data_IF_112776952060
#
_entry.id   IF_112776952060
#
_cell.length_a   1.000
_cell.length_b   1.000
_cell.length_c   1.000
_cell.angle_alpha   90.00
_cell.angle_beta   90.00
_cell.angle_gamma   90.00
#
_symmetry.space_group_name_H-M   'P 1'
#
loop_
_entity.id
_entity.type
_entity.pdbx_description
1 polymer ?
#
# COMPACT_ATOMS: atom_id res chain seq x y z
N UNK A 1 -14.40 3.21 21.69
CA UNK A 1 -13.79 3.26 20.38
C UNK A 1 -12.57 2.77 20.87
N UNK A 2 -11.46 2.15 20.15
CA UNK A 2 -9.96 2.43 20.34
C UNK A 2 -9.80 3.47 19.71
N UNK A 3 -8.10 4.00 20.45
CA UNK A 3 -7.37 5.15 20.38
C UNK A 3 -6.08 4.43 19.41
N UNK A 4 -5.55 4.82 18.00
CA UNK A 4 -4.89 5.04 17.36
C UNK A 4 -3.86 5.89 17.21
N UNK A 5 -2.82 5.82 17.06
CA UNK A 5 -1.59 6.78 16.43
C UNK A 5 -1.48 6.88 15.17
N UNK A 6 -1.96 5.97 14.64
CA UNK A 6 -1.65 6.64 12.80
C UNK A 6 -2.99 6.67 12.23
N UNK A 7 -4.12 6.44 12.44
CA UNK A 7 -5.23 6.72 12.57
C UNK A 7 -6.70 6.65 13.25
N UNK A 8 -7.84 7.02 12.07
CA UNK A 8 -9.40 7.36 13.02
C UNK A 8 -9.74 5.99 13.03
N UNK A 9 -10.76 5.15 14.00
CA UNK A 9 -12.23 5.05 13.05
C UNK A 9 -13.02 5.59 14.02
N UNK A 10 -14.24 5.92 13.56
CA UNK A 10 -15.46 6.62 13.89
C UNK A 10 -16.92 5.97 13.21
N UNK A 11 -18.30 5.92 13.72
CA UNK A 11 -19.36 5.81 12.95
C UNK A 11 -19.38 7.05 12.10
N UNK A 12 -20.17 6.95 10.70
CA UNK A 12 -20.56 8.13 10.23
C UNK A 12 -21.59 9.13 11.10
N UNK A 13 -21.92 10.36 10.47
CA UNK A 13 -22.42 10.90 11.77
C UNK A 13 -24.06 11.28 11.22
N UNK A 14 -24.25 10.98 9.97
CA UNK A 14 -25.58 10.61 9.64
C UNK A 14 -26.22 9.53 9.01
N UNK A 15 -25.03 8.41 9.14
CA UNK A 15 -25.38 6.90 8.76
C UNK A 15 -24.53 5.92 9.78
N UNK A 16 -24.65 5.71 11.14
CA UNK A 16 -24.26 5.02 12.23
C UNK A 16 -23.60 3.49 11.21
N UNK A 17 -24.41 2.79 10.32
CA UNK A 17 -24.15 1.75 9.82
C UNK A 17 -22.78 1.91 9.11
N UNK A 18 -22.45 2.42 8.73
CA UNK A 18 -21.14 3.24 8.05
C UNK A 18 -20.11 3.68 8.85
N UNK A 19 -18.95 2.87 8.99
CA UNK A 19 -17.54 3.17 9.88
C UNK A 19 -16.54 3.96 9.10
N UNK A 20 -16.12 4.90 9.31
CA UNK A 20 -15.18 5.70 8.63
C UNK A 20 -13.74 5.46 9.28
N UNK A 21 -12.88 4.64 8.59
CA UNK A 21 -11.28 4.79 9.10
C UNK A 21 -10.66 5.38 8.15
N UNK A 22 -10.16 6.45 8.75
CA UNK A 22 -9.61 8.00 8.23
C UNK A 22 -8.14 7.06 8.88
N UNK A 23 -7.24 7.24 7.45
CA UNK A 23 -5.50 7.42 7.87
C UNK A 23 -4.78 8.82 8.25
N UNK A 24 -4.39 9.05 9.34
CA UNK A 24 -4.17 10.08 9.68
C UNK A 24 -2.47 10.94 10.24
N UNK A 25 -2.08 10.61 9.33
CA UNK A 25 -0.77 11.08 9.20
C UNK A 25 -0.39 12.47 7.95
N UNK A 26 -0.95 13.48 8.38
CA UNK A 26 -0.94 14.19 6.72
C UNK A 26 -0.15 14.79 6.45
N UNK A 27 0.74 15.06 7.81
CA UNK A 27 2.11 15.74 7.67
C UNK A 27 2.91 14.62 7.01
N UNK A 28 2.99 13.48 6.52
CA UNK A 28 3.31 12.69 6.24
C UNK A 28 2.64 11.80 5.22
N UNK A 29 1.60 12.96 4.57
CA UNK A 29 0.67 11.78 3.44
C UNK A 29 0.33 10.09 3.85
N UNK A 30 0.13 10.71 4.99
CA UNK A 30 -0.09 9.32 5.54
C UNK A 30 0.99 8.34 5.79
N UNK A 31 1.97 8.45 5.32
CA UNK A 31 2.66 7.12 4.82
C UNK A 31 3.03 6.33 6.24
N UNK A 32 3.07 5.04 5.83
CA UNK A 32 2.78 3.60 6.38
C UNK A 32 3.90 3.62 7.40
N UNK A 33 4.08 3.36 8.78
CA UNK A 33 5.08 3.07 9.72
C UNK A 33 4.50 1.67 10.09
N UNK A 34 5.57 1.26 11.14
CA UNK A 34 5.51 0.00 11.95
C UNK A 34 4.12 -0.06 12.83
N UNK A 35 3.59 0.92 13.08
CA UNK A 35 2.06 0.37 13.64
C UNK A 35 0.88 0.69 12.83
N UNK A 36 0.69 1.50 11.87
CA UNK A 36 -0.22 1.79 11.19
C UNK A 36 -0.98 -0.17 10.34
N UNK A 37 0.06 -0.87 9.95
CA UNK A 37 -0.65 -2.25 9.48
C UNK A 37 -1.46 -2.75 10.59
N UNK A 38 -0.67 -3.09 11.82
CA UNK A 38 -1.57 -3.56 13.11
C UNK A 38 -3.00 -2.72 13.15
N UNK A 39 -2.45 -1.62 13.12
CA UNK A 39 -3.95 -0.34 13.90
C UNK A 39 -4.84 -0.70 12.67
N UNK A 40 -4.52 -0.83 11.55
CA UNK A 40 -5.33 -1.04 10.46
C UNK A 40 -6.32 -2.57 10.62
N UNK A 41 -5.65 -3.47 10.99
CA UNK A 41 -6.19 -4.57 11.37
C UNK A 41 -6.98 -4.66 12.82
N UNK A 42 -7.02 -3.68 13.51
CA UNK A 42 -7.60 -3.39 15.13
C UNK A 42 -8.44 -3.12 14.74
N UNK A 43 -8.34 -1.58 14.29
CA UNK A 43 -9.75 -0.62 13.54
C UNK A 43 -10.70 -1.89 12.62
N UNK A 44 -10.28 -2.44 11.41
CA UNK A 44 -11.26 -3.91 11.42
C UNK A 44 -12.19 -4.60 12.08
N UNK A 45 -11.23 -5.11 12.83
CA UNK A 45 -11.77 -5.79 14.05
C UNK A 45 -12.91 -5.25 14.81
N UNK A 46 -12.46 -3.70 15.24
CA UNK A 46 -13.24 -3.60 15.81
C UNK A 46 -14.57 -3.21 14.87
N UNK A 47 -14.39 -2.56 13.95
CA UNK A 47 -15.37 -2.38 13.29
C UNK A 47 -16.42 -4.02 12.79
N UNK A 48 -16.03 -4.79 12.94
CA UNK A 48 -16.17 -6.31 12.33
C UNK A 48 -16.71 -6.47 13.66
N UNK A 49 -16.73 -6.28 14.50
CA UNK A 49 -17.31 -6.21 15.67
C UNK A 49 -18.69 -5.53 16.28
N UNK A 50 -19.30 -4.15 15.82
CA UNK A 50 -20.11 -3.82 16.34
C UNK A 50 -21.24 -4.03 15.28
N UNK A 51 -22.21 -4.56 15.92
CA UNK A 51 -23.38 -5.03 14.80
C UNK A 51 -24.23 -4.20 14.51
N UNK A 52 -23.86 -2.66 14.66
CA UNK A 52 -24.41 -1.33 13.65
C UNK A 52 -23.85 -1.37 12.27
N UNK A 53 -22.46 -1.60 12.57
CA UNK A 53 -21.83 -1.46 11.53
C UNK A 53 -22.10 -2.60 10.39
N UNK A 54 -22.58 -1.76 9.16
CA UNK A 54 -22.26 -2.68 7.96
C UNK A 54 -21.21 -2.65 6.80
N UNK A 55 -20.88 -1.04 6.65
CA UNK A 55 -19.82 -0.86 5.87
C UNK A 55 -18.92 -0.18 6.23
N UNK A 56 -17.52 -0.27 5.83
CA UNK A 56 -15.77 0.13 6.27
C UNK A 56 -15.69 1.29 4.89
N UNK A 57 -15.60 2.44 5.06
CA UNK A 57 -15.30 3.35 4.26
C UNK A 57 -13.57 3.95 4.97
N UNK A 58 -12.41 3.41 4.35
CA UNK A 58 -11.41 3.53 4.02
C UNK A 58 -10.81 5.00 3.68
N UNK A 59 -10.29 6.40 3.95
CA UNK A 59 -9.86 7.48 3.14
C UNK A 59 -8.42 7.77 4.06
N UNK A 60 -8.05 8.92 3.57
CA UNK A 60 -7.03 9.54 4.30
C UNK A 60 -7.29 11.04 4.71
N UNK A 61 -6.20 11.39 5.41
CA UNK A 61 -6.44 13.07 5.89
C UNK A 61 -5.56 13.63 5.28
N UNK A 62 -5.86 14.97 4.66
CA UNK A 62 -4.95 15.84 4.24
C UNK A 62 -5.32 15.66 2.75
N UNK A 63 -3.99 15.67 1.61
CA UNK A 63 -3.45 15.85 0.73
C UNK A 63 -3.75 14.61 -0.14
N UNK A 64 -3.28 13.63 0.24
CA UNK A 64 -4.11 12.38 -0.48
C UNK A 64 -4.38 11.01 0.18
N UNK A 65 -4.62 10.11 0.11
CA UNK A 65 -4.89 8.98 0.78
C UNK A 65 -3.66 7.79 1.23
N UNK A 66 -2.37 7.49 0.45
CA UNK A 66 -1.65 7.41 1.26
C UNK A 66 -0.35 7.11 0.70
N UNK A 67 1.15 7.72 0.50
CA UNK A 67 2.12 7.71 0.39
C UNK A 67 2.96 6.39 0.14
N UNK A 68 2.59 5.33 0.89
CA UNK A 68 3.53 4.35 1.04
C UNK A 68 4.08 4.28 2.30
N UNK A 69 5.46 3.42 2.10
CA UNK A 69 5.66 3.11 3.60
C UNK A 69 6.98 4.25 3.78
N UNK A 70 6.75 4.45 5.00
CA UNK A 70 7.43 5.91 5.72
C UNK A 70 9.01 5.72 5.85
N UNK A 71 9.64 5.27 4.71
CA UNK A 71 11.43 4.81 4.73
C UNK A 71 12.42 5.96 4.47
N UNK A 72 12.04 7.15 4.78
CA UNK A 72 13.32 8.26 4.60
C UNK A 72 14.16 7.70 6.12
N UNK A 73 14.14 7.55 7.27
CA UNK A 73 14.91 7.37 7.70
C UNK A 73 15.47 6.46 8.12
N UNK A 74 14.61 5.05 7.48
CA UNK A 74 15.51 3.64 7.86
C UNK A 74 15.96 3.24 6.82
N UNK A 75 16.22 4.06 5.22
CA UNK A 75 16.72 3.92 4.34
C UNK A 75 18.10 5.21 4.32
N UNK A 76 17.94 6.16 4.97
CA UNK A 76 19.21 6.65 5.13
C UNK A 76 20.02 6.60 6.58
N UNK A 77 19.26 5.36 7.27
CA UNK A 77 19.89 4.58 8.46
C UNK A 77 20.06 5.71 9.84
N UNK A 78 19.42 6.41 9.49
CA UNK A 78 18.73 7.29 10.80
C UNK A 78 18.12 6.33 11.94
N UNK A 79 17.74 5.05 11.68
CA UNK A 79 17.04 4.06 12.48
C UNK A 79 17.75 2.94 12.73
N UNK A 80 17.49 2.79 13.63
CA UNK A 80 18.35 1.18 13.87
C UNK A 80 18.14 -0.06 13.10
N UNK A 81 18.42 -1.19 12.60
CA UNK A 81 18.07 -2.05 11.77
C UNK A 81 16.84 -2.55 11.74
N UNK A 82 16.27 -2.39 10.79
CA UNK A 82 14.68 -2.74 10.67
C UNK A 82 15.28 -4.56 9.89
N UNK A 83 14.33 -5.34 10.36
CA UNK A 83 14.19 -6.87 9.65
C UNK A 83 14.50 -6.72 8.31
N UNK A 84 13.48 -5.60 7.73
CA UNK A 84 13.76 -5.53 5.96
C UNK A 84 14.70 -4.51 5.24
N UNK A 85 15.45 -4.53 6.30
CA UNK A 85 16.72 -3.72 5.57
C UNK A 85 18.30 -4.07 6.38
N UNK A 86 18.37 -5.27 6.98
CA UNK A 86 19.47 -5.91 7.59
C UNK A 86 20.48 -5.62 6.56
N UNK A 87 21.43 -5.14 6.58
CA UNK A 87 22.81 -5.03 6.45
C UNK A 87 23.58 -6.36 6.66
N UNK A 88 22.98 -6.70 7.68
CA UNK A 88 24.19 -8.12 8.18
C UNK A 88 24.55 -9.19 7.31
N UNK A 89 25.66 -9.53 7.15
CA UNK A 89 25.76 -10.57 6.53
C UNK A 89 25.75 -11.68 7.59
N UNK A 90 25.42 -12.70 7.43
CA UNK A 90 24.00 -13.08 6.24
C UNK A 90 23.10 -12.57 6.68
N UNK A 91 22.34 -11.87 5.81
CA UNK A 91 20.74 -11.39 5.32
C UNK A 91 19.67 -12.82 5.68
N UNK A 92 18.97 -12.67 6.72
CA UNK A 92 17.99 -13.64 7.12
C UNK A 92 16.78 -13.54 5.97
N UNK A 93 16.77 -14.49 4.97
CA UNK A 93 15.35 -13.94 4.70
C UNK A 93 13.94 -14.50 4.72
N UNK A 94 13.83 -15.20 6.21
CA UNK A 94 12.72 -15.85 6.90
C UNK A 94 12.13 -14.66 7.84
N UNK A 95 13.21 -14.16 8.07
CA UNK A 95 12.61 -12.89 9.35
C UNK A 95 12.02 -11.82 8.69
N UNK A 96 12.77 -11.30 7.30
CA UNK A 96 12.14 -10.23 6.53
C UNK A 96 10.86 -11.08 6.12
N UNK A 97 10.28 -12.01 5.44
CA UNK A 97 9.14 -12.87 5.13
C UNK A 97 8.33 -12.68 5.97
N UNK A 98 9.08 -12.83 7.50
CA UNK A 98 7.82 -13.10 8.62
C UNK A 98 6.94 -11.70 8.47
N UNK A 99 7.79 -10.89 8.68
CA UNK A 99 7.70 -9.37 8.98
C UNK A 99 6.96 -8.90 8.06
N UNK A 100 7.64 -8.95 6.61
CA UNK A 100 6.79 -8.99 5.77
C UNK A 100 4.96 -8.90 5.54
N UNK A 101 4.85 -10.46 5.74
CA UNK A 101 3.88 -11.77 5.85
C UNK A 101 2.70 -10.86 6.79
N UNK A 102 3.70 -10.40 8.00
CA UNK A 102 2.42 -9.76 9.14
C UNK A 102 1.40 -8.66 8.67
N UNK A 103 2.73 -7.76 7.98
CA UNK A 103 1.94 -6.74 7.74
C UNK A 103 0.79 -6.99 6.32
N UNK A 104 1.64 -7.58 5.41
CA UNK A 104 0.36 -8.04 4.24
C UNK A 104 -0.71 -8.37 5.11
N UNK A 105 -1.30 -9.58 5.85
CA UNK A 105 -2.06 -9.89 6.62
C UNK A 105 -2.93 -8.96 6.80
N UNK A 106 -2.11 -8.02 7.77
CA UNK A 106 -2.76 -6.50 8.28
C UNK A 106 -3.58 -5.85 7.65
N UNK A 107 -3.17 -5.90 6.24
CA UNK A 107 -3.90 -4.98 5.40
C UNK A 107 -5.03 -5.87 4.69
N UNK A 108 -4.52 -7.10 4.62
CA UNK A 108 -5.73 -7.85 3.80
C UNK A 108 -7.06 -8.37 4.66
N UNK A 109 -6.92 -7.90 6.13
CA UNK A 109 -7.91 -7.81 7.16
C UNK A 109 -9.46 -7.24 6.42
N UNK A 110 -8.85 -5.82 5.53
CA UNK A 110 -9.76 -4.95 5.10
C UNK A 110 -10.22 -5.90 3.95
N UNK A 111 -9.81 -6.83 3.01
CA UNK A 111 -10.62 -7.84 2.16
C UNK A 111 -10.81 -8.87 2.64
N UNK A 112 -10.68 -9.22 4.09
CA UNK A 112 -11.31 -10.70 4.73
C UNK A 112 -11.99 -10.72 5.50
N UNK A 113 -12.24 -9.27 5.99
CA UNK A 113 -13.33 -9.20 7.39
C UNK A 113 -14.57 -9.41 6.66
N UNK A 114 -15.71 -9.60 7.02
CA UNK A 114 -16.91 -10.18 6.53
C UNK A 114 -17.90 -8.40 6.14
N UNK A 115 -17.55 -6.96 7.00
CA UNK A 115 -18.20 -5.92 6.27
C UNK A 115 -17.35 -5.59 4.70
N UNK A 116 -18.28 -5.02 4.31
CA UNK A 116 -17.88 -4.62 2.69
C UNK A 116 -16.91 -3.69 3.12
N UNK A 117 -15.80 -3.05 2.46
CA UNK A 117 -15.09 -2.03 2.48
C UNK A 117 -15.04 -1.57 1.44
N UNK A 118 -14.78 0.07 1.38
CA UNK A 118 -14.63 1.31 -0.11
C UNK A 118 -13.37 2.18 0.48
N UNK A 119 -12.44 2.19 -0.42
CA UNK A 119 -11.35 2.79 -0.27
C UNK A 119 -11.93 4.32 -1.51
N UNK A 120 -11.75 4.78 -0.35
CA UNK A 120 -12.37 6.55 -1.24
C UNK A 120 -10.82 7.09 -1.42
N UNK A 121 -10.45 7.41 -2.45
CA UNK A 121 -9.01 8.09 -2.84
C UNK A 121 -9.02 9.11 -3.47
N UNK A 122 -7.86 10.11 -3.20
CA UNK A 122 -7.96 11.28 -3.38
C UNK A 122 -6.13 11.35 -3.23
N UNK A 123 -6.04 12.32 -4.31
CA UNK A 123 -4.27 12.97 -4.09
C UNK A 123 -3.69 11.87 -4.81
N UNK A 124 -2.71 11.08 -3.51
CA UNK A 124 -1.72 9.71 -3.94
C UNK A 124 -2.33 8.28 -3.19
N UNK A 125 -2.18 7.56 -3.89
CA UNK A 125 -2.82 6.32 -3.35
C UNK A 125 -1.66 5.48 -3.77
N UNK A 126 -0.07 5.35 -3.63
CA UNK A 126 1.35 4.81 -4.53
C UNK A 126 1.75 3.86 -3.34
N UNK A 127 2.94 2.76 -4.15
CA UNK A 127 3.54 1.90 -3.05
C UNK A 127 2.95 1.32 -2.57
N UNK A 128 3.03 1.20 -0.82
CA UNK A 128 2.21 0.54 -0.12
C UNK A 128 0.80 1.07 0.11
N UNK A 129 0.26 2.61 -0.13
CA UNK A 129 -0.68 3.00 -0.13
C UNK A 129 -1.36 2.48 -1.28
N UNK A 130 -1.21 2.06 -2.34
CA UNK A 130 -2.21 1.17 -2.81
C UNK A 130 -2.41 -0.07 -2.65
N UNK A 131 -1.76 -0.56 -1.96
CA UNK A 131 -1.53 -1.84 -1.33
C UNK A 131 -3.13 -1.79 -0.63
N UNK A 132 -3.02 -1.11 0.50
CA UNK A 132 -4.30 -0.36 1.10
C UNK A 132 -5.13 -0.08 0.67
N UNK A 133 -5.25 0.87 -0.29
CA UNK A 133 -6.76 0.72 -1.83
C UNK A 133 -7.54 -0.11 -1.81
N UNK A 134 -6.03 -1.31 -2.63
CA UNK A 134 -6.41 -3.04 -3.29
C UNK A 134 -7.07 -3.65 -2.24
N UNK A 135 -6.97 -3.38 -1.54
CA UNK A 135 -7.25 -4.86 -0.61
C UNK A 135 -8.85 -4.14 0.52
N UNK A 136 -9.64 -3.23 0.11
CA UNK A 136 -10.87 -2.66 -0.12
C UNK A 136 -11.37 -3.33 -1.06
N UNK A 137 -12.92 -3.63 -1.32
CA UNK A 137 -13.59 -4.59 -1.44
C UNK A 137 -13.70 -3.51 -3.58
N UNK A 138 -13.98 -2.25 -2.97
CA UNK A 138 -14.76 -1.04 -3.96
C UNK A 138 -13.41 -0.38 -3.60
N UNK A 139 -13.07 -0.08 -4.55
CA UNK A 139 -12.64 1.56 -5.28
C UNK A 139 -12.94 2.94 -5.39
N UNK A 140 -12.89 3.79 -4.99
CA UNK A 140 -13.42 5.08 -5.58
C UNK A 140 -12.64 5.80 -5.77
N UNK A 141 -12.06 6.96 -6.49
CA UNK A 141 -11.31 7.47 -6.84
C UNK A 141 -11.74 9.47 -7.04
N UNK A 142 -10.87 10.23 -6.69
CA UNK A 142 -11.01 11.79 -7.40
C UNK A 142 -10.40 11.20 -8.80
N UNK A 143 -11.07 11.99 -10.27
CA UNK A 143 -10.47 12.10 -11.54
C UNK A 143 -9.16 11.91 -11.75
N UNK A 144 -8.55 13.00 -10.93
CA UNK A 144 -6.94 13.39 -10.57
C UNK A 144 -5.98 12.28 -9.80
N UNK A 145 -6.45 11.91 -8.80
CA UNK A 145 -6.32 11.16 -8.03
C UNK A 145 -4.99 10.29 -8.76
N UNK A 146 -3.84 9.58 -8.16
CA UNK A 146 -2.72 8.73 -8.45
C UNK A 146 -3.06 7.78 -8.21
N UNK A 147 -2.92 6.61 -8.44
CA UNK A 147 -2.26 5.48 -7.67
C UNK A 147 -1.10 4.26 -8.77
N UNK A 148 -0.30 3.93 -8.37
CA UNK A 148 0.67 2.98 -8.71
C UNK A 148 1.71 2.90 -7.96
N UNK A 149 2.53 1.43 -8.30
CA UNK A 149 3.25 0.73 -7.68
C UNK A 149 5.37 1.13 -8.43
N UNK A 150 5.28 2.50 -8.02
CA UNK A 150 7.25 2.89 -8.40
C UNK A 150 8.12 1.72 -7.98
N UNK A 151 7.67 0.86 -6.76
CA UNK A 151 9.23 0.56 -5.99
C UNK A 151 9.12 -1.01 -7.03
N UNK A 152 8.61 -0.82 -7.57
CA UNK A 152 8.88 -2.27 -8.48
C UNK A 152 9.87 -2.30 -10.09
N UNK A 153 10.31 -0.97 -9.99
CA UNK A 153 11.88 -0.38 -10.53
C UNK A 153 12.54 -0.31 -10.23
N UNK A 154 12.69 -0.67 -8.51
CA UNK A 154 13.86 -1.14 -7.62
C UNK A 154 12.87 -1.05 -6.43
N UNK A 155 13.75 -1.87 -5.24
CA UNK A 155 12.99 -2.34 -4.09
C UNK A 155 12.11 -2.30 -3.76
N UNK A 156 11.39 -3.17 -4.26
CA UNK A 156 9.97 -3.87 -3.59
C UNK A 156 9.09 -4.69 -4.81
N UNK A 157 8.62 -5.33 -4.32
CA UNK A 157 7.14 -6.40 -4.87
C UNK A 157 6.05 -5.69 -3.99
N UNK A 158 4.85 -6.11 -4.32
CA UNK A 158 3.55 -5.58 -4.28
C UNK A 158 3.30 -7.08 -3.30
N UNK A 159 3.43 -7.01 -2.06
CA UNK A 159 3.23 -8.29 -1.45
C UNK A 159 1.93 -8.82 -1.27
N UNK A 160 1.20 -7.70 -1.54
CA UNK A 160 -0.26 -8.18 -1.40
C UNK A 160 -1.27 -8.68 -2.78
N UNK A 161 -0.12 -8.86 -3.90
CA UNK A 161 -0.65 -9.57 -5.46
C UNK A 161 -1.80 -8.70 -5.44
N UNK A 162 -2.51 -7.73 -4.89
CA UNK A 162 -3.98 -7.26 -5.73
C UNK A 162 -4.04 -6.55 -6.66
N UNK A 163 -2.66 -6.03 -7.42
CA UNK A 163 -2.56 -5.40 -8.73
C UNK A 163 -2.82 -6.22 -9.58
N UNK A 164 -2.54 -7.92 -9.48
CA UNK A 164 -2.79 -9.16 -10.82
C UNK A 164 -4.18 -9.45 -10.59
N UNK A 165 -4.69 -9.60 -9.64
CA UNK A 165 -6.43 -10.13 -9.22
C UNK A 165 -7.47 -8.98 -9.58
N UNK A 166 -6.94 -7.59 -9.49
CA UNK A 166 -7.75 -6.65 -9.87
C UNK A 166 -8.06 -6.16 -11.17
N UNK A 167 -6.53 -6.45 -11.93
CA UNK A 167 -6.82 -5.82 -13.43
C UNK A 167 -6.42 -6.91 -14.52
N UNK A 168 -6.10 -8.15 -14.03
CA UNK A 168 -5.92 -8.90 -14.75
C UNK A 168 -4.35 -9.38 -15.42
N UNK A 169 -3.82 -9.97 -15.39
CA UNK A 169 -2.25 -10.33 -16.07
C UNK A 169 -1.36 -8.81 -16.60
N UNK A 170 -2.10 -8.99 -17.90
CA UNK A 170 -2.14 -8.18 -19.01
C UNK A 170 -1.32 -6.62 -18.27
N UNK A 171 -3.08 -5.78 -17.94
CA UNK A 171 -2.66 -4.53 -16.97
C UNK A 171 -2.16 -4.90 -16.05
N UNK A 172 -2.05 -5.36 -15.25
CA UNK A 172 -1.12 -6.00 -14.08
C UNK A 172 0.67 -5.79 -14.01
N UNK A 173 1.35 -6.39 -15.65
CA UNK A 173 2.42 -6.57 -15.95
C UNK A 173 2.83 -5.11 -16.64
N UNK A 174 2.01 -4.36 -17.15
CA UNK A 174 2.20 -3.02 -17.85
C UNK A 174 2.77 -2.31 -16.25
N UNK A 175 1.65 -2.33 -15.34
CA UNK A 175 1.88 -1.47 -14.21
C UNK A 175 3.30 -1.90 -13.77
N UNK A 176 3.45 -3.13 -13.57
CA UNK A 176 4.50 -3.86 -12.95
C UNK A 176 6.30 -3.54 -13.57
N UNK A 177 6.02 -4.18 -15.04
CA UNK A 177 7.33 -4.10 -15.69
C UNK A 177 7.83 -2.16 -16.28
N UNK A 178 6.99 -1.23 -15.55
CA UNK A 178 6.98 0.33 -15.84
C UNK A 178 7.39 1.30 -14.83
N UNK A 179 6.65 0.85 -13.57
CA UNK A 179 6.57 1.63 -12.33
C UNK A 179 5.71 2.45 -12.41
N UNK A 180 4.83 2.75 -13.72
CA UNK A 180 4.02 3.82 -14.07
C UNK A 180 2.86 4.27 -12.77
N UNK A 181 2.39 5.02 -13.40
CA UNK A 181 1.06 5.78 -11.97
C UNK A 181 0.01 6.51 -12.88
N UNK A 182 -1.12 5.97 -13.25
CA UNK A 182 -2.22 6.27 -13.57
C UNK A 182 -3.46 6.64 -12.81
N UNK A 183 -3.80 7.98 -13.37
CA UNK A 183 -4.79 8.44 -12.80
C UNK A 183 -6.15 8.06 -12.51
N UNK A 184 -7.02 8.75 -11.62
CA UNK A 184 -8.40 8.01 -11.14
C UNK A 184 -9.21 7.82 -13.10
N UNK A 185 -9.27 8.34 -13.70
CA UNK A 185 -10.42 8.25 -14.73
C UNK A 185 -9.80 6.99 -15.76
N UNK A 186 -8.20 6.60 -15.92
CA UNK A 186 -7.42 5.66 -16.58
C UNK A 186 -7.98 4.74 -15.68
N UNK A 187 -7.64 4.39 -14.17
CA UNK A 187 -8.32 3.26 -12.84
C UNK A 187 -9.82 2.89 -13.12
N UNK A 188 -10.12 3.80 -13.82
CA UNK A 188 -12.01 3.53 -13.70
C UNK A 188 -11.55 2.92 -15.34
N UNK A 189 -11.19 3.48 -16.79
CA UNK A 189 -11.66 2.88 -17.52
C UNK A 189 -10.72 1.72 -17.53
N UNK A 190 -10.18 1.50 -16.98
CA UNK A 190 -9.29 -0.06 -16.85
C UNK A 190 -10.19 -1.18 -15.99
N UNK A 191 -11.03 -0.66 -15.07
CA UNK A 191 -11.92 -1.23 -14.47
C UNK A 191 -11.39 -1.84 -12.72
N UNK A 192 -9.89 -1.01 -12.48
CA UNK A 192 -8.91 -0.86 -11.32
C UNK A 192 -10.28 -0.16 -10.42
N UNK A 193 -10.67 1.09 -10.50
CA UNK A 193 -11.29 1.63 -9.81
C UNK A 193 -13.05 1.47 -10.49
N UNK A 194 -14.17 1.37 -9.08
CA UNK A 194 -15.07 1.43 -9.31
C UNK A 194 -15.77 2.63 -9.91
N UNK A 195 -15.49 3.63 -9.71
CA UNK A 195 -15.98 4.83 -10.07
C UNK A 195 -15.00 5.96 -10.04
N UNK A 196 -14.55 6.89 -11.07
CA UNK A 196 -13.53 8.11 -10.74
C UNK A 196 -14.71 9.22 -10.95
N UNK A 197 -14.74 10.27 -10.31
CA UNK A 197 -15.07 11.62 -10.58
C UNK A 197 -14.74 12.61 -9.80
N UNK A 198 -14.79 13.70 -10.53
CA UNK A 198 -14.44 15.34 -9.97
C UNK A 198 -13.62 15.19 -8.30
N UNK A 199 -13.00 15.48 -7.89
CA UNK A 199 -12.71 15.89 -6.45
C UNK A 199 -13.80 16.37 -5.53
N UNK A 200 -14.21 17.31 -6.04
CA UNK A 200 -15.48 17.85 -4.95
C UNK A 200 -16.55 17.38 -5.51
N UNK A 201 -16.86 16.29 -5.83
CA UNK A 201 -18.06 14.94 -6.03
C UNK A 201 -17.15 13.83 -5.34
N UNK A 202 -16.42 13.36 -4.73
CA UNK A 202 -16.14 12.10 -4.84
C UNK A 202 -16.51 11.71 -3.09
N UNK A 203 -16.17 12.52 -1.93
CA UNK A 203 -17.57 12.46 -0.84
C UNK A 203 -19.03 11.87 -1.10
N UNK A 204 -19.62 12.93 -2.06
CA UNK A 204 -21.02 12.77 -2.33
C UNK A 204 -20.98 10.84 -3.20
N UNK A 205 -20.48 10.65 -3.82
CA UNK A 205 -20.10 9.36 -4.75
C UNK A 205 -20.01 8.21 -3.84
N UNK A 206 -19.15 8.63 -2.99
CA UNK A 206 -18.60 7.41 -2.08
C UNK A 206 -19.83 7.22 -0.75
N UNK A 207 -20.64 8.24 -0.28
CA UNK A 207 -21.30 7.88 0.48
C UNK A 207 -22.57 7.61 -0.23
N UNK A 208 -22.93 7.95 -1.38
CA UNK A 208 -24.47 7.38 -1.74
C UNK A 208 -24.19 6.14 -2.02
N UNK A 209 -22.73 5.65 -2.51
CA UNK A 209 -22.55 4.10 -2.35
C UNK A 209 -22.77 3.23 -1.28
N UNK A 210 -21.96 3.54 0.01
CA UNK A 210 -21.95 3.21 0.87
C UNK A 210 -23.17 3.11 1.68
N UNK A 211 -24.21 4.01 1.77
CA UNK A 211 -25.92 4.14 1.93
C UNK A 211 -26.48 3.05 1.29
N UNK A 212 -26.19 2.75 0.10
CA UNK A 212 -26.81 1.46 -0.80
C UNK A 212 -26.95 0.35 0.13
N UNK A 213 -25.10 0.34 0.43
CA UNK A 213 -24.87 -0.98 1.15
C UNK A 213 -25.24 -1.37 2.32
N UNK A 214 -25.32 -0.02 3.11
CA UNK A 214 -25.47 -0.03 4.36
C UNK A 214 -27.24 -0.44 4.57
N UNK A 215 -27.83 -0.20 3.46
CA UNK A 215 -29.53 -0.89 3.46
C UNK A 215 -29.62 -2.17 3.29
N UNK A 216 -28.51 -2.86 3.47
CA UNK A 216 -28.74 -4.92 2.78
C UNK A 216 -28.60 -5.21 4.10
N UNK A 217 -29.11 -6.08 4.87
CA UNK A 217 -28.52 -7.42 5.56
C UNK A 217 -27.07 -7.38 6.08
N UNK A 218 -26.66 -7.06 7.03
CA UNK A 218 -24.83 -7.63 7.42
C UNK A 218 -25.11 -9.05 6.86
N UNK A 219 -25.90 -10.07 7.12
CA UNK A 219 -25.08 -11.29 6.67
C UNK A 219 -25.65 -11.58 5.31
N UNK A 220 -26.08 -11.03 4.55
CA UNK A 220 -26.03 -11.11 3.20
C UNK A 220 -24.95 -10.50 2.85
N UNK A 221 -24.42 -9.33 3.23
CA UNK A 221 -23.28 -8.88 2.42
C UNK A 221 -22.51 -9.36 2.98
N UNK A 222 -22.06 -10.24 3.80
CA UNK A 222 -21.01 -11.25 4.46
C UNK A 222 -21.40 -12.57 3.17
N UNK A 223 -22.47 -12.68 2.92
CA UNK A 223 -22.12 -14.63 2.37
C UNK A 223 -22.28 -13.92 0.72
N UNK A 224 -22.46 -12.76 0.13
CA UNK A 224 -21.97 -12.14 -1.10
C UNK A 224 -20.39 -12.24 -1.12
N UNK A 225 -19.62 -11.23 -0.05
CA UNK A 225 -18.14 -10.61 -0.45
C UNK A 225 -17.46 -12.48 -0.20
N UNK A 226 -18.08 -13.40 0.81
CA UNK A 226 -17.63 -14.53 1.12
C UNK A 226 -17.16 -15.15 -0.51
N UNK A 227 -18.45 -15.63 -1.23
CA UNK A 227 -18.14 -16.07 -2.53
C UNK A 227 -17.78 -15.45 -3.29
N UNK A 228 -17.24 -14.41 -3.59
CA UNK A 228 -17.23 -13.72 -4.62
C UNK A 228 -15.04 -13.87 -4.68
N UNK A 229 -15.11 -13.81 -2.89
CA UNK A 229 -13.41 -13.62 -2.50
C UNK A 229 -13.18 -14.94 -2.98
N UNK A 230 -13.49 -15.75 -2.39
CA UNK A 230 -13.52 -17.65 -3.24
C UNK A 230 -12.29 -17.52 -4.63
N UNK A 231 -13.20 -16.47 -5.22
CA UNK A 231 -12.54 -16.79 -7.02
C UNK A 231 -11.21 -16.66 -6.52
N UNK A 232 -10.99 -15.23 -6.17
CA UNK A 232 -9.74 -15.49 -5.32
C UNK A 232 -8.79 -15.94 -5.41
N UNK A 233 -9.06 -16.79 -4.06
CA UNK A 233 -7.99 -17.95 -3.21
C UNK A 233 -8.21 -19.16 -4.32
N UNK A 234 -9.52 -19.54 -4.71
CA UNK A 234 -9.35 -20.61 -5.82
C UNK A 234 -7.95 -20.53 -7.33
N UNK A 235 -8.07 -19.09 -7.48
CA UNK A 235 -7.13 -18.74 -8.27
C UNK A 235 -5.62 -18.32 -7.84
N UNK A 236 -5.31 -18.82 -6.36
CA UNK A 236 -3.74 -18.70 -5.99
C UNK A 236 -3.61 -17.41 -5.16
N UNK A 237 -4.43 -16.86 -4.68
CA UNK A 237 -4.42 -15.56 -4.04
C UNK A 237 -3.37 -15.93 -2.87
N UNK A 238 -3.42 -16.62 -1.77
CA UNK A 238 -2.43 -16.85 -0.88
C UNK A 238 -0.75 -17.44 -1.44
N UNK A 239 -0.82 -18.36 -2.60
CA UNK A 239 0.30 -18.61 -3.11
C UNK A 239 1.17 -17.29 -3.77
N UNK A 240 0.66 -16.50 -4.41
CA UNK A 240 0.81 -15.22 -5.15
C UNK A 240 1.41 -14.51 -4.10
N UNK A 241 0.75 -14.52 -3.07
CA UNK A 241 1.06 -13.27 -1.96
C UNK A 241 2.32 -14.17 -1.00
N UNK A 242 2.58 -15.09 -0.92
CA UNK A 242 3.95 -15.85 -0.27
C UNK A 242 4.93 -15.76 -1.11
N UNK A 243 4.77 -15.83 -2.70
CA UNK A 243 5.65 -15.61 -3.76
C UNK A 243 6.35 -14.08 -3.45
N UNK A 244 5.37 -13.14 -3.64
CA UNK A 244 5.45 -11.82 -4.18
C UNK A 244 6.29 -11.13 -2.87
N UNK A 245 6.07 -11.84 -1.65
CA UNK A 245 6.58 -11.67 0.24
C UNK A 245 7.96 -11.61 -0.25
N UNK A 246 8.11 -13.21 -0.50
CA UNK A 246 10.12 -13.18 -0.77
C UNK A 246 10.42 -12.79 -1.54
N UNK A 247 9.73 -12.23 -2.77
CA UNK A 247 10.58 -11.54 -3.45
C UNK A 247 11.23 -9.85 -3.36
N UNK A 248 10.01 -9.45 -2.37
CA UNK A 248 10.33 -8.16 -1.73
C UNK A 248 11.22 -8.15 -1.33
N UNK A 249 11.51 -9.16 -0.32
CA UNK A 249 12.91 -9.04 0.40
C UNK A 249 14.22 -9.18 0.00
N UNK A 250 14.26 -10.10 -1.81
CA UNK A 250 15.09 -10.32 -2.35
C UNK A 250 15.56 -8.75 -3.22
N UNK A 251 14.25 -8.19 -3.64
CA UNK A 251 14.67 -6.75 -4.34
C UNK A 251 15.68 -5.67 -3.47
N UNK A 252 15.24 -6.12 -2.36
CA UNK A 252 15.82 -4.86 -1.27
C UNK A 252 17.38 -5.74 -0.99
N UNK A 253 17.73 -6.96 -1.14
CA UNK A 253 18.78 -7.62 -1.14
C UNK A 253 19.91 -7.64 -2.00
N UNK A 254 19.29 -7.81 -3.42
CA UNK A 254 20.03 -7.87 -4.36
C UNK A 254 20.69 -6.84 -5.05
N UNK A 255 21.90 -6.67 -6.13
CA UNK A 255 22.69 -5.63 -6.28
C UNK A 255 21.89 -4.15 -6.27
N UNK A 256 20.83 -4.18 -7.10
CA UNK A 256 20.61 -3.39 -7.43
C UNK A 256 19.42 -2.16 -6.50
N UNK A 257 18.92 -3.25 -5.36
CA UNK A 257 18.67 -2.72 -4.51
C UNK A 257 19.61 -2.07 -3.28
N UNK A 258 20.49 -3.04 -3.05
CA UNK A 258 21.73 -2.54 -2.35
C UNK A 258 21.62 -0.99 -2.87
N UNK A 259 22.37 -0.42 -4.47
CA UNK A 259 22.82 0.43 -4.61
C UNK A 259 21.70 1.27 -4.22
N UNK A 260 20.60 1.12 -4.47
CA UNK A 260 19.25 2.41 -4.19
C UNK A 260 19.39 2.77 -2.63
N UNK A 261 19.96 1.94 -2.23
CA UNK A 261 20.01 2.54 -0.14
C UNK A 261 20.95 2.74 -0.43
N UNK A 262 21.92 2.48 -0.80
CA UNK A 262 23.16 3.38 -0.68
C UNK A 262 23.05 4.93 -1.52
N UNK A 263 22.41 5.03 -2.29
CA UNK A 263 22.16 6.19 -3.13
C UNK A 263 21.54 6.95 -1.66
N UNK A 264 20.35 6.84 -1.25
CA UNK A 264 19.51 7.10 -0.13
C UNK A 264 20.44 7.29 0.77
N UNK A 265 21.17 6.88 1.09
CA UNK A 265 22.02 7.09 2.12
C UNK A 265 22.81 8.30 1.78
N UNK A 266 23.58 8.13 0.81
CA UNK A 266 25.08 9.31 0.54
C UNK A 266 24.14 10.19 0.19
N UNK A 267 23.01 10.78 -0.65
CA UNK A 267 22.64 11.77 -1.13
C UNK A 267 20.78 11.86 -0.74
N UNK A 268 20.43 11.01 -0.13
CA UNK A 268 19.33 11.44 0.62
C UNK A 268 17.59 10.52 0.08
N UNK A 269 17.57 10.06 0.94
CA UNK A 269 15.90 9.20 -0.22
C UNK A 269 15.15 9.90 -0.76
N UNK A 270 14.73 11.31 -0.91
CA UNK A 270 13.90 12.16 -2.06
C UNK A 270 14.85 12.05 -3.33
N UNK A 271 16.07 12.26 -3.55
CA UNK A 271 16.94 12.58 -4.36
C UNK A 271 17.12 10.88 -5.30
N UNK A 272 16.98 9.48 -3.95
CA UNK A 272 17.26 8.33 -4.66
C UNK A 272 15.88 7.99 -5.14
N UNK A 273 14.64 8.14 -4.67
CA UNK A 273 13.42 8.38 -5.37
C UNK A 273 13.43 8.75 -6.95
N UNK A 274 14.14 10.48 -6.99
CA UNK A 274 13.32 11.22 -7.97
C UNK A 274 14.12 10.67 -8.91
N UNK A 275 15.63 9.99 -8.79
CA UNK A 275 16.45 9.05 -9.84
C UNK A 275 15.75 7.98 -10.04
N UNK A 276 15.08 7.30 -9.13
CA UNK A 276 14.53 5.77 -9.78
C UNK A 276 13.03 6.27 -10.66
N UNK A 277 12.45 7.52 -10.15
CA UNK A 277 11.50 7.40 -11.22
C UNK A 277 11.92 8.67 -12.14
N UNK A 278 13.00 8.72 -12.65
CA UNK A 278 13.09 9.58 -13.82
C UNK A 278 12.87 8.79 -15.00
N UNK A 279 12.97 7.67 -14.99
CA UNK A 279 12.93 6.69 -16.39
C UNK A 279 14.42 6.17 -16.98
N UNK A 280 15.10 6.76 -16.13
CA UNK A 280 16.41 6.35 -16.62
C UNK A 280 16.73 4.36 -15.92
N UNK A 281 17.75 4.19 -16.70
CA UNK A 281 18.37 2.65 -16.74
C UNK A 281 18.64 2.88 -14.92
N UNK A 282 17.64 1.59 -14.31
CA UNK A 282 18.54 1.35 -13.23
C UNK A 282 19.58 0.30 -13.21
N UNK A 283 19.85 0.88 -12.85
CA UNK A 283 22.01 0.22 -13.02
C UNK A 283 21.36 -1.26 -12.22
N UNK A 284 22.40 -2.59 -13.21
CA UNK A 284 22.01 -3.83 -12.60
C UNK A 284 22.96 -4.50 -12.25
N UNK A 285 23.27 -5.90 -11.47
CA UNK A 285 24.87 -6.46 -11.53
C UNK A 285 25.78 -6.08 -11.19
N UNK A 286 26.69 -6.19 -11.63
CA UNK A 286 28.82 -5.61 -11.55
C UNK A 286 28.47 -4.87 -11.83
N UNK A 287 27.43 -3.34 -12.31
CA UNK A 287 27.36 -2.02 -12.36
C UNK A 287 26.99 -1.82 -10.70
N UNK A 288 25.44 -1.91 -10.85
CA UNK A 288 25.08 -1.62 -9.09
C UNK A 288 26.03 -1.98 -7.93
N UNK A 289 26.75 -3.07 -8.26
CA UNK A 289 27.91 -3.84 -7.26
C UNK A 289 29.07 -2.38 -6.96
N UNK A 290 29.56 -2.01 -8.21
CA UNK A 290 30.28 -0.88 -8.16
C UNK A 290 29.91 0.57 -7.99
N UNK A 291 28.85 0.58 -8.27
CA UNK A 291 28.23 2.17 -7.77
C UNK A 291 27.95 2.02 -6.38
N UNK A 292 27.23 0.94 -5.88
CA UNK A 292 26.90 0.98 -4.23
C UNK A 292 28.27 0.72 -3.44
N UNK A 293 28.94 0.18 -3.76
CA UNK A 293 30.63 0.11 -3.43
C UNK A 293 31.37 1.84 -3.31
N UNK A 294 30.81 2.48 -4.30
CA UNK A 294 31.86 3.99 -4.84
C UNK A 294 30.97 4.57 -3.46
N UNK A 295 30.03 4.59 -3.43
CA UNK A 295 29.08 5.54 -2.85
C UNK A 295 29.01 5.00 -0.95
N UNK A 296 29.71 3.84 -0.63
CA UNK A 296 30.05 3.53 0.73
C UNK A 296 31.12 4.68 1.26
N UNK A 297 31.76 5.08 0.38
CA UNK A 297 33.18 5.64 0.47
C UNK A 297 33.14 6.97 0.58
N UNK A 298 32.02 7.60 -0.04
CA UNK A 298 32.01 9.18 0.39
C UNK A 298 31.11 9.04 1.17
N UNK A 299 30.47 8.27 2.21
CA UNK A 299 29.96 8.94 3.41
C UNK A 299 31.14 9.13 4.74
N UNK A 300 31.86 7.99 4.88
CA UNK A 300 33.31 8.51 5.30
C UNK A 300 33.57 9.52 5.47
N UNK A 301 33.25 10.51 4.63
CA UNK A 301 33.87 12.04 5.52
C UNK A 301 32.54 13.05 5.74
N UNK A 302 32.70 13.43 7.10
CA UNK A 302 31.48 14.02 7.67
C UNK A 302 31.66 15.45 6.16
N UNK A 303 30.46 16.61 6.18
CA UNK A 303 30.71 17.84 5.93
C UNK A 303 31.48 18.14 6.68
N UNK A 304 32.35 19.56 5.94
CA UNK A 304 33.73 20.28 6.48
C UNK A 304 32.68 21.03 7.88
#
# INVERSE_FOLDING_TARGET
MPEFSTLRITPDAANPRIARLLLNRPERLNAINDATPREIRAAVEWAEGEDEVHVIVVEGAGKGFCGGYDLQRSAEGMEGEHPCQQESDPWDPMEDYAFMKRNTEDFMSLWRCRKPTIAKVHGAAVAGGSDIALCCDLLLMADDARIGYMPTRVWGCPTTAMWTFRLGPARAKQMMFTGDVIDGRTAAAWGLANVAVPLDQLEAATMQLANRIAGVPRSHLAMHKLVVNQVMLTAGLEQTQMMATVFDGITRHNPEGMWFRRQAQAEGFKSAVQWRDSGRPIPEGDEARALAKALQHKRKDPPP
#
